data_IF_891031151130
#
_entry.id   IF_891031151130
#
_cell.length_a   1.000
_cell.length_b   1.000
_cell.length_c   1.000
_cell.angle_alpha   90.00
_cell.angle_beta   90.00
_cell.angle_gamma   90.00
#
_symmetry.space_group_name_H-M   'P 1'
#
loop_
_entity.id
_entity.type
_entity.pdbx_description
1 polymer ?
#
# COMPACT_ATOMS: atom_id res chain seq x y z
N UNK A 1 39.09 -35.41 47.19
CA UNK A 1 38.98 -34.03 46.32
C UNK A 1 38.63 -34.51 45.23
N UNK A 2 37.71 -34.60 44.28
CA UNK A 2 37.54 -34.85 42.52
C UNK A 2 37.09 -33.73 42.37
N UNK A 3 37.93 -33.91 41.31
CA UNK A 3 37.76 -32.64 40.23
C UNK A 3 36.77 -33.33 39.43
N UNK A 4 35.85 -32.45 38.72
CA UNK A 4 35.31 -32.26 37.33
C UNK A 4 35.01 -31.81 36.51
N UNK A 5 35.96 -32.03 35.34
CA UNK A 5 35.96 -31.25 34.01
C UNK A 5 34.35 -31.14 33.62
N UNK A 6 34.38 -29.91 33.75
CA UNK A 6 33.32 -29.21 32.23
C UNK A 6 33.53 -29.12 30.94
N UNK A 7 33.78 -30.04 30.27
CA UNK A 7 33.56 -29.74 28.76
C UNK A 7 32.69 -28.92 27.90
N UNK A 8 33.10 -27.75 27.53
CA UNK A 8 32.37 -26.47 27.17
C UNK A 8 32.08 -27.01 25.54
N UNK A 9 30.98 -27.76 24.82
CA UNK A 9 30.74 -27.60 23.78
C UNK A 9 30.50 -26.36 22.86
N UNK A 10 31.27 -26.14 21.98
CA UNK A 10 31.25 -24.46 21.32
C UNK A 10 30.71 -24.84 20.11
N UNK A 11 29.32 -24.55 20.07
CA UNK A 11 28.09 -24.66 19.04
C UNK A 11 28.59 -23.56 17.86
N UNK A 12 29.72 -24.20 16.81
CA UNK A 12 29.74 -22.96 15.12
C UNK A 12 28.59 -22.98 15.23
N UNK A 13 27.80 -21.98 15.07
CA UNK A 13 26.81 -21.46 14.04
C UNK A 13 27.55 -20.91 12.98
N UNK A 14 27.45 -21.78 12.08
CA UNK A 14 27.64 -21.46 10.73
C UNK A 14 26.23 -21.01 9.67
N UNK A 15 26.72 -19.30 9.73
CA UNK A 15 25.92 -18.50 9.11
C UNK A 15 26.21 -18.68 8.01
N UNK A 16 24.84 -19.22 6.98
CA UNK A 16 24.88 -19.85 5.68
C UNK A 16 24.17 -18.52 5.35
N UNK A 17 25.42 -17.32 4.59
CA UNK A 17 25.28 -16.79 3.75
C UNK A 17 24.45 -16.97 2.33
N UNK A 18 23.05 -16.66 2.13
CA UNK A 18 22.84 -17.51 0.52
C UNK A 18 24.05 -16.59 -0.35
N UNK A 19 24.71 -17.94 -1.06
CA UNK A 19 25.59 -17.77 -2.26
C UNK A 19 24.43 -16.35 -3.31
N UNK A 20 24.91 -15.44 -2.88
CA UNK A 20 24.56 -14.09 -4.35
C UNK A 20 24.96 -14.65 -5.33
N UNK A 21 24.21 -15.47 -6.45
CA UNK A 21 24.30 -15.63 -7.54
C UNK A 21 24.49 -14.15 -8.62
N UNK A 22 25.72 -14.50 -9.02
CA UNK A 22 26.70 -13.64 -9.84
C UNK A 22 25.70 -13.51 -11.37
N UNK A 23 24.82 -12.52 -11.38
CA UNK A 23 23.57 -12.56 -12.26
C UNK A 23 24.46 -11.79 -13.19
N UNK A 24 24.71 -12.33 -14.54
CA UNK A 24 25.40 -11.72 -15.92
C UNK A 24 24.86 -10.52 -15.82
N UNK A 25 25.37 -8.87 -16.14
CA UNK A 25 24.76 -8.13 -16.95
C UNK A 25 23.74 -8.52 -17.51
N UNK A 26 23.11 -7.44 -17.93
CA UNK A 26 21.66 -7.64 -18.87
C UNK A 26 22.39 -6.70 -20.13
N UNK A 27 22.93 -7.36 -20.77
CA UNK A 27 22.88 -6.46 -22.00
C UNK A 27 22.15 -5.51 -22.54
N UNK A 28 21.21 -5.22 -22.16
CA UNK A 28 20.07 -3.89 -22.44
C UNK A 28 20.56 -2.77 -21.65
N UNK A 29 21.23 -3.00 -20.32
CA UNK A 29 21.30 -2.07 -19.64
C UNK A 29 22.61 -1.16 -19.62
N UNK A 30 22.54 0.24 -19.48
CA UNK A 30 23.89 1.10 -19.66
C UNK A 30 24.72 0.89 -18.32
N UNK A 31 26.13 0.92 -18.67
CA UNK A 31 27.10 0.88 -17.94
C UNK A 31 27.69 2.02 -18.31
N UNK A 32 28.46 2.44 -16.89
CA UNK A 32 29.24 3.75 -17.15
C UNK A 32 30.69 3.49 -16.32
N UNK A 33 31.44 4.34 -16.34
CA UNK A 33 33.23 4.91 -16.06
C UNK A 33 32.63 5.15 -14.43
N UNK A 34 32.05 6.00 -14.16
CA UNK A 34 32.25 6.21 -12.82
C UNK A 34 30.35 6.52 -12.13
N UNK A 35 30.43 6.41 -10.80
CA UNK A 35 29.45 6.78 -10.01
C UNK A 35 28.71 7.76 -10.56
N UNK A 36 29.27 9.15 -11.14
CA UNK A 36 29.23 10.51 -10.71
C UNK A 36 28.34 10.32 -12.80
N UNK A 37 29.14 10.11 -13.38
CA UNK A 37 28.35 9.65 -15.06
C UNK A 37 27.01 8.94 -14.94
N UNK A 38 27.31 8.03 -13.99
CA UNK A 38 25.81 7.43 -13.99
C UNK A 38 24.95 8.04 -13.39
N UNK A 39 24.89 8.94 -12.53
CA UNK A 39 24.02 9.98 -11.77
C UNK A 39 24.04 11.06 -12.65
N UNK A 40 24.75 11.51 -13.64
CA UNK A 40 24.43 12.90 -14.46
C UNK A 40 23.44 12.57 -15.63
N UNK A 41 23.91 10.78 -16.21
CA UNK A 41 22.92 10.93 -17.19
C UNK A 41 21.65 10.26 -16.95
N UNK A 42 21.33 10.09 -15.38
CA UNK A 42 19.53 9.54 -14.77
C UNK A 42 19.05 10.72 -14.59
N UNK A 43 19.64 11.86 -13.85
CA UNK A 43 19.41 13.18 -14.05
C UNK A 43 19.09 13.48 -15.08
N UNK A 44 19.94 13.99 -16.02
CA UNK A 44 19.77 14.78 -17.31
C UNK A 44 18.15 13.72 -17.87
N UNK A 45 18.37 12.79 -17.67
CA UNK A 45 17.40 11.77 -18.58
C UNK A 45 15.46 12.15 -17.78
N UNK A 46 16.05 11.73 -16.69
CA UNK A 46 14.86 11.98 -15.51
C UNK A 46 14.35 14.04 -15.91
N UNK A 47 14.62 14.55 -15.79
CA UNK A 47 14.48 16.39 -15.84
C UNK A 47 13.88 16.70 -17.29
N UNK A 48 14.47 15.75 -18.22
CA UNK A 48 13.89 16.21 -19.36
C UNK A 48 12.56 14.94 -20.09
N UNK A 49 12.19 14.44 -18.98
CA UNK A 49 11.16 13.06 -19.19
C UNK A 49 11.64 12.47 -20.72
N UNK A 50 12.81 12.00 -20.19
CA UNK A 50 13.38 11.03 -21.98
C UNK A 50 13.41 9.20 -21.61
N UNK A 51 11.78 8.59 -21.33
CA UNK A 51 11.62 7.47 -21.15
C UNK A 51 12.44 6.36 -21.54
N UNK A 52 12.62 6.23 -22.49
CA UNK A 52 14.06 5.38 -23.62
C UNK A 52 15.36 5.56 -22.73
N UNK A 53 15.53 6.74 -22.49
CA UNK A 53 16.81 6.93 -21.81
C UNK A 53 16.90 6.43 -20.46
N UNK A 54 15.70 6.68 -19.76
CA UNK A 54 15.56 6.29 -18.58
C UNK A 54 15.70 4.32 -18.40
N UNK A 55 15.05 3.79 -19.53
CA UNK A 55 14.99 2.31 -19.86
C UNK A 55 16.02 1.76 -19.87
N UNK A 56 17.04 2.61 -20.58
CA UNK A 56 18.26 2.47 -21.12
C UNK A 56 19.58 2.23 -19.62
N UNK A 57 19.26 3.47 -18.98
CA UNK A 57 20.09 3.62 -17.68
C UNK A 57 19.57 2.65 -16.73
N UNK A 58 18.25 1.94 -16.25
CA UNK A 58 17.84 0.47 -15.07
C UNK A 58 17.05 -0.26 -16.05
N UNK A 59 17.93 -0.85 -17.07
CA UNK A 59 17.63 -1.79 -17.97
C UNK A 59 15.90 -2.18 -17.99
N UNK A 60 15.78 -3.16 -18.83
CA UNK A 60 14.64 -3.79 -18.79
C UNK A 60 13.51 -3.71 -17.89
N UNK A 61 14.28 -4.40 -16.92
CA UNK A 61 13.59 -4.42 -15.21
C UNK A 61 12.97 -2.84 -15.06
N UNK A 62 13.36 -2.24 -15.62
CA UNK A 62 12.89 0.12 -15.56
C UNK A 62 12.37 0.06 -15.37
N UNK A 63 11.04 -0.38 -16.44
CA UNK A 63 9.48 -0.24 -16.64
C UNK A 63 8.64 -0.98 -15.32
N UNK A 64 8.65 -1.94 -14.76
CA UNK A 64 8.09 -2.69 -14.06
C UNK A 64 8.47 -1.26 -12.02
N UNK A 65 8.96 -0.57 -12.35
CA UNK A 65 9.44 0.03 -11.08
C UNK A 65 7.97 1.02 -10.85
N UNK A 66 7.41 1.94 -12.16
CA UNK A 66 6.04 2.51 -11.66
C UNK A 66 4.92 1.91 -11.44
N UNK A 67 4.46 2.77 -10.37
CA UNK A 67 3.01 2.12 -9.99
C UNK A 67 2.27 1.84 -10.79
N UNK A 68 1.47 0.90 -10.65
CA UNK A 68 0.07 0.19 -11.29
C UNK A 68 -0.90 1.39 -11.23
N UNK A 69 -0.94 1.95 -10.09
CA UNK A 69 -1.53 3.52 -9.80
C UNK A 69 -1.33 4.66 -10.19
N UNK A 70 -1.66 5.17 -11.75
CA UNK A 70 -1.68 6.21 -12.62
C UNK A 70 -1.59 7.58 -11.70
N UNK A 71 -2.25 7.72 -10.37
CA UNK A 71 -1.92 8.78 -9.86
C UNK A 71 -0.91 8.69 -8.91
N UNK A 72 -0.76 7.66 -8.11
CA UNK A 72 0.91 7.53 -7.45
C UNK A 72 1.91 7.35 -7.68
N UNK A 73 2.17 7.00 -9.60
CA UNK A 73 3.17 7.31 -10.49
C UNK A 73 3.55 8.14 -10.66
N UNK A 74 2.30 9.69 -10.58
CA UNK A 74 2.68 10.89 -11.20
C UNK A 74 3.53 11.28 -9.90
N UNK A 75 2.76 11.45 -8.80
CA UNK A 75 3.29 11.91 -7.34
C UNK A 75 4.78 11.88 -7.21
N UNK A 76 4.97 10.05 -7.40
CA UNK A 76 6.30 9.75 -6.98
C UNK A 76 7.08 10.14 -8.08
N UNK A 77 7.00 11.05 -9.14
CA UNK A 77 8.17 10.94 -10.07
C UNK A 77 8.11 12.33 -10.28
N UNK A 78 7.23 12.80 -9.74
CA UNK A 78 7.28 14.66 -9.47
C UNK A 78 8.33 14.64 -8.35
N UNK A 79 7.88 13.83 -7.07
CA UNK A 79 8.62 13.86 -6.20
C UNK A 79 10.26 13.34 -6.47
N UNK A 80 10.33 12.64 -7.34
CA UNK A 80 12.03 12.57 -7.16
C UNK A 80 12.60 13.65 -8.16
N UNK A 81 11.29 13.90 -9.35
CA UNK A 81 12.44 15.35 -10.04
C UNK A 81 12.70 16.38 -9.20
N UNK A 82 11.72 16.59 -8.31
CA UNK A 82 11.65 17.56 -7.27
C UNK A 82 12.78 17.63 -6.09
N UNK A 83 13.33 16.32 -5.61
CA UNK A 83 14.51 15.83 -5.13
C UNK A 83 15.67 15.84 -5.45
N UNK A 84 15.77 15.44 -7.00
CA UNK A 84 17.22 15.52 -7.85
C UNK A 84 17.49 17.39 -7.96
N UNK A 85 16.85 18.09 -7.66
CA UNK A 85 16.83 19.10 -7.96
C UNK A 85 17.51 20.23 -6.90
N UNK A 86 17.22 19.09 -5.75
CA UNK A 86 17.01 19.97 -4.21
C UNK A 86 19.15 19.48 -4.15
N UNK A 87 19.18 18.34 -3.89
CA UNK A 87 21.06 17.58 -3.59
C UNK A 87 20.41 16.57 -3.92
N UNK A 88 21.61 16.09 -4.50
CA UNK A 88 22.32 14.61 -4.49
C UNK A 88 23.59 14.15 -3.43
N UNK A 89 23.65 13.26 -2.84
CA UNK A 89 24.97 12.80 -2.11
C UNK A 89 24.91 11.62 -2.70
N UNK A 90 26.26 11.00 -3.16
CA UNK A 90 27.03 9.65 -3.21
C UNK A 90 27.06 9.10 -1.70
N UNK A 91 26.55 7.94 -1.53
CA UNK A 91 27.64 7.60 -0.24
C UNK A 91 27.62 5.97 -0.72
N UNK A 92 29.37 6.15 -0.37
CA UNK A 92 30.02 4.87 -0.78
C UNK A 92 29.91 4.19 0.51
N UNK A 93 29.39 2.50 0.31
CA UNK A 93 29.14 1.37 1.49
C UNK A 93 30.11 0.68 1.30
N UNK A 94 30.98 0.27 -0.09
CA UNK A 94 31.77 -0.19 -0.27
C UNK A 94 32.92 0.01 -1.61
N UNK A 95 33.93 -0.49 -1.94
CA UNK A 95 34.56 -0.17 -3.35
C UNK A 95 33.50 -0.60 -4.70
N UNK A 96 33.10 -1.11 -4.45
CA UNK A 96 31.58 -1.80 -5.44
C UNK A 96 29.73 -1.71 -5.19
N UNK A 97 30.02 -0.98 -4.19
CA UNK A 97 28.62 -0.36 -4.18
C UNK A 97 28.38 1.20 -3.51
N UNK A 98 27.61 1.89 -4.04
CA UNK A 98 27.36 3.35 -3.87
C UNK A 98 25.78 3.65 -3.36
N UNK A 99 25.16 3.89 -2.43
CA UNK A 99 24.07 4.70 -2.27
C UNK A 99 23.92 5.50 -2.64
N UNK A 100 22.29 6.20 -3.03
CA UNK A 100 22.57 7.68 -3.29
C UNK A 100 21.37 8.08 -2.24
N UNK A 101 21.53 9.51 -1.20
CA UNK A 101 20.64 10.19 -1.14
C UNK A 101 20.21 11.20 -1.64
N UNK A 102 19.11 11.54 -1.86
CA UNK A 102 18.32 12.67 -2.54
C UNK A 102 17.74 13.47 -1.44
N UNK A 103 17.63 14.87 -2.37
CA UNK A 103 16.54 16.38 -1.41
C UNK A 103 17.29 16.63 -0.29
N UNK A 104 16.51 17.44 0.76
CA UNK A 104 17.20 18.47 1.76
C UNK A 104 16.49 17.10 2.77
N UNK A 105 15.64 16.17 2.51
CA UNK A 105 15.53 15.52 3.13
C UNK A 105 16.25 13.95 3.56
N UNK A 106 17.55 13.74 2.48
CA UNK A 106 18.30 12.65 1.94
C UNK A 106 17.47 11.16 2.20
N UNK A 107 16.57 11.75 1.50
CA UNK A 107 15.83 10.44 0.96
C UNK A 107 16.81 9.30 0.34
N UNK A 108 16.67 8.54 1.16
CA UNK A 108 17.76 7.41 0.06
C UNK A 108 16.91 6.43 -1.15
N UNK A 109 17.81 6.91 -2.40
CA UNK A 109 17.31 6.73 -3.06
C UNK A 109 17.33 4.80 -3.51
N UNK A 110 15.88 3.65 -4.19
CA UNK A 110 15.88 2.30 -3.71
C UNK A 110 16.62 2.04 -4.45
N UNK A 111 17.72 2.32 -5.48
CA UNK A 111 18.58 1.65 -6.35
C UNK A 111 19.64 2.30 -6.35
N UNK A 112 20.57 1.16 -5.60
CA UNK A 112 22.05 1.68 -5.38
C UNK A 112 23.24 1.22 -7.04
N UNK A 113 24.08 2.03 -6.78
CA UNK A 113 25.39 1.63 -7.99
C UNK A 113 25.85 0.98 -7.48
N UNK A 114 26.25 -0.32 -8.54
CA UNK A 114 27.18 -1.46 -8.24
C UNK A 114 28.15 -1.40 -9.32
N UNK A 115 29.22 -1.62 -9.17
CA UNK A 115 30.12 -2.42 -9.56
C UNK A 115 30.42 -3.51 -10.45
N UNK A 116 30.32 -3.97 -11.55
CA UNK A 116 30.69 -5.31 -12.26
C UNK A 116 31.51 -4.63 -12.92
N UNK A 117 32.69 -5.97 -13.47
CA UNK A 117 33.40 -5.93 -14.59
C UNK A 117 34.20 -5.08 -14.78
N UNK A 118 34.79 -3.50 -13.89
CA UNK A 118 35.08 -2.41 -13.84
C UNK A 118 34.37 -1.18 -13.81
N UNK A 119 32.88 -1.53 -14.76
CA UNK A 119 32.13 -0.83 -14.72
C UNK A 119 31.29 -0.21 -13.89
N UNK A 120 30.47 1.00 -13.74
CA UNK A 120 29.03 0.96 -12.93
C UNK A 120 27.45 1.25 -13.46
N UNK A 121 26.64 0.13 -12.78
CA UNK A 121 25.34 0.62 -13.52
C UNK A 121 24.56 0.52 -12.41
N UNK A 122 23.26 0.52 -12.30
CA UNK A 122 22.21 0.54 -11.38
C UNK A 122 21.76 -0.93 -10.99
N UNK A 123 21.74 -1.20 -9.79
CA UNK A 123 21.44 -2.50 -9.58
C UNK A 123 19.66 -2.51 -9.32
N UNK A 124 19.00 -2.56 -10.62
CA UNK A 124 17.85 -2.41 -10.71
C UNK A 124 16.97 -3.33 -9.98
N UNK A 125 17.51 -4.54 -9.92
CA UNK A 125 16.58 -5.75 -9.45
C UNK A 125 16.64 -5.79 -7.89
N UNK A 126 17.45 -5.00 -7.10
CA UNK A 126 17.73 -5.12 -5.82
C UNK A 126 16.63 -3.79 -5.28
N UNK A 127 16.91 -2.67 -6.28
CA UNK A 127 15.52 -1.06 -6.33
C UNK A 127 14.53 -1.87 -6.37
N UNK A 128 14.34 -2.91 -7.30
CA UNK A 128 12.74 -3.06 -7.57
C UNK A 128 12.04 -3.77 -6.38
N UNK A 129 12.56 -4.11 -5.59
CA UNK A 129 12.83 -4.89 -4.42
C UNK A 129 12.07 -3.81 -3.41
N UNK A 130 12.80 -3.31 -3.33
CA UNK A 130 13.08 -1.77 -2.46
C UNK A 130 11.37 -1.33 -2.22
N UNK A 131 11.50 -0.79 -3.83
CA UNK A 131 10.66 -0.19 -4.55
C UNK A 131 8.92 -0.79 -3.87
N UNK A 132 8.90 -1.74 -4.01
CA UNK A 132 7.39 -2.25 -4.51
C UNK A 132 7.32 -2.68 -2.66
N UNK A 133 8.32 -2.99 -1.70
CA UNK A 133 8.13 -3.03 -0.37
C UNK A 133 7.98 -2.00 0.25
N UNK A 134 8.37 -0.27 -0.03
CA UNK A 134 7.87 0.65 0.18
C UNK A 134 6.83 1.01 -0.10
N UNK A 135 6.13 0.35 -1.89
CA UNK A 135 5.04 0.65 -1.78
C UNK A 135 4.08 -0.32 -1.05
N UNK A 136 3.88 -1.13 -0.93
CA UNK A 136 2.96 -2.24 -0.43
C UNK A 136 3.06 -1.56 1.58
N UNK A 137 4.29 -1.30 2.19
CA UNK A 137 3.79 -0.61 3.36
C UNK A 137 2.92 0.51 2.93
N UNK A 138 3.37 1.85 2.27
CA UNK A 138 2.14 2.79 2.24
C UNK A 138 1.03 2.18 1.76
N UNK A 139 0.74 1.53 1.34
CA UNK A 139 -0.63 1.17 1.00
C UNK A 139 -1.34 0.78 1.41
N UNK A 140 -0.60 -0.18 2.84
CA UNK A 140 -1.84 -0.95 3.44
C UNK A 140 -1.38 -0.16 4.67
N UNK A 141 -0.54 0.86 5.00
CA UNK A 141 -1.14 2.02 6.11
C UNK A 141 -2.05 3.04 5.77
N UNK A 142 -2.03 3.44 4.55
CA UNK A 142 -3.46 3.97 3.67
C UNK A 142 -4.92 3.04 3.57
N UNK A 143 -4.51 2.01 3.23
CA UNK A 143 -5.83 1.23 3.71
C UNK A 143 -6.03 1.37 5.31
N UNK A 144 -5.73 0.69 5.95
CA UNK A 144 -5.55 0.78 7.40
C UNK A 144 -6.63 1.89 7.75
N UNK A 145 -5.86 3.42 7.40
CA UNK A 145 -6.20 4.77 7.58
C UNK A 145 -7.50 4.48 7.45
N UNK A 146 -8.44 4.50 6.09
CA UNK A 146 -9.19 4.43 4.75
C UNK A 146 -10.52 3.44 5.64
N UNK A 147 -9.81 2.24 6.82
CA UNK A 147 -10.69 1.40 7.83
C UNK A 147 -11.10 1.99 8.89
N UNK A 148 -10.08 2.89 9.48
CA UNK A 148 -10.76 4.00 10.28
C UNK A 148 -11.45 4.75 10.52
N UNK A 149 -11.46 5.41 9.25
CA UNK A 149 -12.34 6.95 8.74
C UNK A 149 -13.45 6.15 8.71
N UNK A 150 -14.04 5.01 7.57
CA UNK A 150 -14.80 4.07 7.69
C UNK A 150 -15.95 3.76 9.04
N UNK A 151 -15.33 3.56 10.37
CA UNK A 151 -15.92 3.35 11.18
C UNK A 151 -16.13 4.73 11.74
N UNK A 152 -15.63 5.71 11.60
CA UNK A 152 -16.22 6.62 12.48
C UNK A 152 -16.53 7.41 11.44
N UNK A 153 -17.30 7.28 10.10
CA UNK A 153 -18.02 7.75 9.12
C UNK A 153 -19.57 7.21 9.24
N UNK A 154 -19.48 6.23 9.76
CA UNK A 154 -20.36 4.96 10.13
C UNK A 154 -21.19 5.30 11.09
N UNK A 155 -19.98 5.37 12.40
CA UNK A 155 -21.07 6.08 13.01
C UNK A 155 -21.51 7.71 13.13
N UNK A 156 -20.50 8.28 12.81
CA UNK A 156 -21.29 9.89 12.27
C UNK A 156 -22.83 9.65 11.59
N UNK A 157 -22.65 9.20 10.41
CA UNK A 157 -24.04 8.59 9.47
C UNK A 157 -25.12 8.37 10.53
N UNK A 158 -25.10 7.61 11.50
CA UNK A 158 -25.97 6.84 12.03
C UNK A 158 -26.08 7.85 13.09
N UNK A 159 -25.74 8.53 13.80
CA UNK A 159 -25.78 9.86 14.79
C UNK A 159 -27.28 10.22 14.30
N UNK A 160 -27.89 10.59 12.80
CA UNK A 160 -28.69 11.40 12.63
C UNK A 160 -29.84 10.05 11.46
N UNK A 161 -31.02 10.80 11.68
CA UNK A 161 -31.56 10.17 10.85
C UNK A 161 -31.94 10.51 9.03
N UNK A 162 -31.14 10.26 8.33
CA UNK A 162 -30.59 10.40 7.08
C UNK A 162 -31.39 10.34 6.27
N UNK A 163 -32.54 9.34 6.14
CA UNK A 163 -33.41 8.95 5.01
C UNK A 163 -34.65 9.39 5.56
N UNK A 164 -34.91 9.93 6.64
CA UNK A 164 -36.18 10.95 7.38
C UNK A 164 -37.56 10.04 7.00
N UNK A 165 -37.19 8.65 7.89
CA UNK A 165 -37.80 7.61 7.70
C UNK A 165 -37.59 7.32 8.90
N UNK A 166 -37.35 8.12 10.43
CA UNK A 166 -37.57 8.03 12.08
C UNK A 166 -36.60 6.69 12.41
N UNK A 167 -35.55 5.99 11.48
CA UNK A 167 -34.63 5.28 11.80
C UNK A 167 -33.20 5.56 11.95
N UNK A 168 -32.24 5.72 12.61
CA UNK A 168 -30.96 5.47 12.84
C UNK A 168 -30.45 4.53 12.72
N UNK A 169 -29.37 4.44 11.49
CA UNK A 169 -29.30 3.40 10.41
C UNK A 169 -27.77 3.72 10.25
N UNK A 170 -26.95 2.69 9.92
CA UNK A 170 -25.77 2.62 9.05
C UNK A 170 -25.96 2.57 7.74
N UNK A 171 -25.10 3.21 6.86
CA UNK A 171 -25.16 3.55 5.45
C UNK A 171 -24.73 2.11 4.96
N UNK A 172 -25.25 1.68 4.03
CA UNK A 172 -24.87 0.55 2.88
C UNK A 172 -24.39 0.57 1.83
N UNK A 173 -24.06 1.78 1.54
CA UNK A 173 -22.82 2.09 0.49
C UNK A 173 -21.79 2.96 0.95
N UNK A 174 -20.73 3.23 0.04
CA UNK A 174 -19.77 4.17 0.22
C UNK A 174 -20.01 5.41 -0.08
N UNK A 175 -20.58 5.64 -1.54
CA UNK A 175 -21.10 6.77 -2.28
C UNK A 175 -23.15 6.54 -1.79
N UNK A 176 -23.56 7.56 -2.21
CA UNK A 176 -25.05 7.82 -1.91
C UNK A 176 -25.60 7.77 -3.60
N UNK A 177 -26.39 6.88 -4.07
CA UNK A 177 -27.35 7.74 -5.46
C UNK A 177 -27.65 9.29 -5.53
N UNK A 178 -27.62 9.81 -6.78
CA UNK A 178 -27.91 11.04 -7.16
C UNK A 178 -29.09 11.61 -6.23
N UNK A 179 -29.28 12.55 -5.20
CA UNK A 179 -30.28 13.19 -4.62
C UNK A 179 -30.76 12.23 -3.53
N UNK A 180 -29.98 11.20 -3.12
CA UNK A 180 -30.06 10.55 -1.98
C UNK A 180 -28.83 10.91 -0.68
N UNK A 181 -29.33 10.20 0.56
CA UNK A 181 -28.34 10.58 1.53
C UNK A 181 -28.23 9.05 2.18
N UNK A 182 -28.05 7.90 1.26
CA UNK A 182 -28.08 6.07 1.05
C UNK A 182 -26.31 5.71 1.67
N UNK A 183 -25.30 6.59 1.35
CA UNK A 183 -24.27 6.73 1.30
C UNK A 183 -23.68 7.30 2.40
N UNK A 184 -22.07 6.86 2.58
CA UNK A 184 -21.59 7.85 3.57
C UNK A 184 -20.78 9.08 2.70
N UNK A 185 -20.79 8.86 1.22
CA UNK A 185 -20.44 10.14 0.83
C UNK A 185 -21.50 10.68 -0.21
N UNK A 186 -22.18 11.82 -0.38
CA UNK A 186 -22.47 12.80 -1.20
C UNK A 186 -22.11 14.13 -1.80
N UNK A 187 -22.00 14.71 -2.53
CA UNK A 187 -21.38 16.49 -2.95
C UNK A 187 -22.37 17.08 -2.14
N UNK A 188 -21.54 17.86 -1.46
CA UNK A 188 -22.21 19.16 -0.97
C UNK A 188 -22.31 20.46 -1.52
N UNK A 189 -22.67 21.42 -1.38
CA UNK A 189 -22.90 23.07 -1.82
C UNK A 189 -21.95 23.65 -0.94
N UNK A 190 -20.87 24.88 -1.49
CA UNK A 190 -20.48 25.53 -0.24
C UNK A 190 -21.10 26.16 0.57
N UNK A 191 -20.27 26.04 2.13
CA UNK A 191 -20.82 26.12 3.39
C UNK A 191 -21.96 25.60 3.99
N UNK A 192 -22.57 24.06 3.48
CA UNK A 192 -23.17 23.01 3.63
C UNK A 192 -22.20 21.99 4.49
N UNK A 193 -22.74 21.50 5.69
CA UNK A 193 -21.81 20.44 6.43
C UNK A 193 -21.41 19.16 5.44
N UNK A 194 -20.00 18.55 5.49
CA UNK A 194 -19.82 17.70 4.68
C UNK A 194 -20.27 16.32 5.01
N UNK A 195 -20.45 15.45 3.96
CA UNK A 195 -21.00 14.31 3.94
C UNK A 195 -19.75 13.30 4.96
N UNK A 196 -19.99 12.16 5.68
CA UNK A 196 -19.71 11.54 6.59
C UNK A 196 -18.11 11.06 6.16
N UNK A 197 -17.80 10.90 4.68
CA UNK A 197 -17.08 10.20 4.12
C UNK A 197 -16.26 11.67 2.98
N UNK A 198 -17.08 12.88 3.35
CA UNK A 198 -16.12 14.30 2.68
C UNK A 198 -14.93 14.10 3.15
N UNK A 199 -14.65 14.80 4.31
CA UNK A 199 -12.99 14.77 4.53
C UNK A 199 -12.05 13.83 3.39
N UNK A 200 -12.33 12.78 3.93
CA UNK A 200 -11.37 11.59 3.00
C UNK A 200 -11.64 11.74 1.73
N UNK A 201 -12.47 11.98 0.58
CA UNK A 201 -13.18 12.03 -0.44
C UNK A 201 -12.13 13.30 -0.98
N UNK A 202 -12.33 14.80 -0.21
CA UNK A 202 -11.69 15.73 -0.36
C UNK A 202 -10.30 15.55 -0.23
N UNK A 203 -9.32 14.61 0.49
CA UNK A 203 -8.09 14.46 0.45
C UNK A 203 -7.92 13.33 -0.94
N UNK A 204 -8.54 12.60 -0.60
CA UNK A 204 -8.41 12.05 -2.37
C UNK A 204 -8.39 12.85 -3.60
N UNK A 205 -9.45 13.80 -3.79
CA UNK A 205 -8.79 14.73 -4.64
C UNK A 205 -8.51 15.37 -4.82
N UNK A 206 -7.83 16.15 -3.79
CA UNK A 206 -6.48 16.50 -4.00
C UNK A 206 -5.13 16.40 -4.21
N UNK A 207 -4.98 15.02 -4.22
CA UNK A 207 -4.25 14.03 -4.38
C UNK A 207 -4.30 13.84 -6.05
N UNK A 208 -5.37 13.65 -6.63
CA UNK A 208 -5.50 13.76 -7.99
C UNK A 208 -6.77 12.14 -8.10
N UNK A 209 -7.08 11.73 -7.72
CA UNK A 209 -8.39 10.71 -7.20
C UNK A 209 -9.69 11.07 -7.71
N UNK A 210 -10.04 11.44 -8.58
CA UNK A 210 -11.40 12.19 -9.21
C UNK A 210 -12.36 10.72 -9.11
N UNK A 211 -13.47 11.36 -9.00
CA UNK A 211 -14.66 10.41 -8.64
C UNK A 211 -14.44 8.88 -7.56
N UNK A 212 -13.53 9.26 -6.84
CA UNK A 212 -13.20 8.46 -5.86
C UNK A 212 -14.29 7.27 -5.15
N UNK A 213 -15.02 8.13 -4.16
CA UNK A 213 -16.33 7.09 -3.89
C UNK A 213 -17.10 6.81 -4.99
N UNK A 214 -17.49 7.04 -5.94
CA UNK A 214 -18.04 6.23 -6.96
C UNK A 214 -16.99 5.11 -7.25
N UNK A 215 -15.53 4.98 -7.79
CA UNK A 215 -15.05 4.10 -7.99
C UNK A 215 -14.87 3.01 -7.06
N UNK A 216 -15.27 3.67 -5.24
CA UNK A 216 -15.01 2.60 -4.55
C UNK A 216 -16.33 1.82 -4.20
N UNK A 217 -17.52 2.25 -4.54
CA UNK A 217 -18.63 1.38 -4.54
C UNK A 217 -18.70 0.25 -5.80
N UNK A 218 -18.27 1.17 -7.13
CA UNK A 218 -18.21 0.09 -8.28
C UNK A 218 -16.84 -0.76 -7.93
N UNK A 219 -15.79 -0.46 -7.11
CA UNK A 219 -14.83 -1.48 -7.16
C UNK A 219 -14.13 -1.45 -8.79
N UNK A 220 -14.47 0.07 -9.35
CA UNK A 220 -14.03 0.14 -10.82
C UNK A 220 -12.86 0.56 -11.05
N UNK A 221 -11.51 0.97 -10.30
CA UNK A 221 -10.21 1.86 -9.69
C UNK A 221 -10.15 1.14 -8.80
N UNK A 222 -9.24 0.78 -8.39
CA UNK A 222 -8.15 1.19 -6.58
C UNK A 222 -8.51 2.35 -5.71
N UNK A 223 -8.11 2.77 -4.48
CA UNK A 223 -7.51 3.98 -4.02
C UNK A 223 -6.47 3.40 -3.16
N UNK A 224 -5.20 4.11 -3.33
CA UNK A 224 -4.11 3.93 -2.92
C UNK A 224 -3.38 2.29 -3.04
N UNK A 225 -3.98 1.75 -4.24
CA UNK A 225 -3.51 0.06 -4.59
C UNK A 225 -4.83 -0.83 -4.09
N UNK A 226 -5.71 -0.53 -3.08
CA UNK A 226 -6.62 -0.99 -2.66
C UNK A 226 -7.87 -0.81 -2.98
N UNK A 227 -8.85 -1.99 -3.09
CA UNK A 227 -9.87 -2.29 -3.22
C UNK A 227 -11.22 -1.89 -2.18
N UNK A 228 -12.40 -1.90 -1.75
CA UNK A 228 -12.85 -2.00 -0.82
C UNK A 228 -14.59 -2.24 -1.10
N UNK A 229 -14.99 -2.76 0.44
CA UNK A 229 -16.32 -3.01 -0.04
C UNK A 229 -17.14 -3.49 1.33
N UNK A 230 -18.35 -2.63 1.89
CA UNK A 230 -18.67 -2.56 2.72
C UNK A 230 -19.55 -4.69 2.92
N UNK A 231 -19.57 -4.96 4.30
CA UNK A 231 -19.85 -6.09 4.60
C UNK A 231 -20.93 -6.25 5.17
N UNK A 232 -22.50 -6.64 4.61
CA UNK A 232 -23.44 -6.71 5.38
C UNK A 232 -23.80 -7.78 7.10
N UNK A 233 -22.95 -8.51 6.86
CA UNK A 233 -23.22 -9.41 7.98
C UNK A 233 -22.00 -9.88 8.75
N UNK A 234 -21.87 -10.70 9.97
CA UNK A 234 -21.11 -11.19 10.56
C UNK A 234 -20.81 -12.63 10.60
N UNK A 235 -19.76 -13.73 11.10
CA UNK A 235 -19.76 -15.01 10.83
C UNK A 235 -19.55 -15.20 12.34
N UNK A 236 -19.32 -16.86 12.69
CA UNK A 236 -19.55 -17.02 14.07
C UNK A 236 -17.93 -16.40 14.99
N UNK A 237 -16.86 -16.22 14.29
CA UNK A 237 -15.74 -15.99 15.06
C UNK A 237 -15.81 -14.68 15.63
N UNK A 238 -16.58 -13.63 14.85
CA UNK A 238 -17.29 -12.24 15.39
C UNK A 238 -17.71 -12.21 16.97
N UNK A 239 -17.15 -11.26 17.81
CA UNK A 239 -17.68 -11.26 18.58
C UNK A 239 -19.11 -10.97 18.61
N UNK A 240 -20.41 -11.43 19.14
CA UNK A 240 -22.19 -11.55 19.03
C UNK A 240 -22.28 -13.08 18.21
N UNK A 241 -21.22 -13.44 17.79
CA UNK A 241 -21.60 -14.45 16.91
C UNK A 241 -21.80 -14.47 15.53
N UNK A 242 -22.96 -15.43 14.87
CA UNK A 242 -22.88 -15.11 13.59
C UNK A 242 -24.67 -14.19 13.17
N UNK A 243 -24.63 -13.09 12.67
CA UNK A 243 -25.61 -12.43 11.95
C UNK A 243 -25.96 -11.58 11.33
N UNK A 244 -27.17 -11.16 10.90
CA UNK A 244 -27.10 -10.18 9.64
C UNK A 244 -27.16 -8.49 10.14
N UNK A 245 -26.41 -7.53 9.30
CA UNK A 245 -26.30 -6.39 9.78
C UNK A 245 -28.15 -5.52 9.38
N UNK A 246 -28.64 -5.93 8.49
CA UNK A 246 -29.60 -5.17 7.58
C UNK A 246 -30.93 -5.91 8.17
N UNK A 247 -31.73 -5.56 8.90
CA UNK A 247 -32.90 -5.54 9.56
C UNK A 247 -33.99 -5.33 8.97
N UNK A 248 -34.86 -5.63 8.25
CA UNK A 248 -36.51 -4.88 7.82
C UNK A 248 -35.92 -3.90 6.81
N UNK A 249 -34.35 -4.13 5.65
CA UNK A 249 -34.00 -3.13 4.78
C UNK A 249 -32.98 -1.96 5.26
N UNK A 250 -32.94 -2.42 7.02
CA UNK A 250 -32.07 -1.20 7.42
C UNK A 250 -30.95 -1.51 8.01
N UNK A 251 -29.53 -1.10 8.22
CA UNK A 251 -28.67 -1.65 8.63
C UNK A 251 -28.33 -0.92 9.96
N UNK A 252 -29.06 -2.03 11.06
CA UNK A 252 -29.11 -1.19 12.19
C UNK A 252 -28.61 -2.13 13.12
N UNK A 253 -28.13 -3.60 12.77
CA UNK A 253 -27.04 -4.38 14.37
C UNK A 253 -25.98 -4.19 13.66
N UNK A 254 -25.11 -3.39 13.03
CA UNK A 254 -24.00 -3.47 12.39
C UNK A 254 -23.35 -2.99 11.82
N UNK A 255 -22.00 -2.99 11.42
CA UNK A 255 -21.69 -2.53 9.80
C UNK A 255 -20.18 -3.28 10.00
N UNK A 256 -19.44 -3.45 8.45
CA UNK A 256 -18.19 -4.04 8.44
C UNK A 256 -17.34 -3.57 6.78
N UNK A 257 -16.42 -3.83 7.46
CA UNK A 257 -15.49 -3.75 5.52
C UNK A 257 -15.27 -4.29 5.42
N UNK A 258 -14.46 -4.37 4.14
CA UNK A 258 -13.22 -5.43 3.65
C UNK A 258 -12.50 -4.61 2.66
N UNK A 259 -11.09 -4.57 2.92
CA UNK A 259 -10.02 -3.95 1.94
C UNK A 259 -8.92 -4.86 1.47
N UNK A 260 -8.77 -4.90 0.25
CA UNK A 260 -7.94 -6.04 -0.47
C UNK A 260 -7.29 -5.24 -1.79
N UNK A 261 -5.86 -5.48 -1.55
CA UNK A 261 -4.78 -5.23 -3.16
C UNK A 261 -5.43 -5.64 -4.11
N UNK A 262 -5.23 -4.31 -5.61
CA UNK A 262 -5.50 -4.72 -6.22
C UNK A 262 -4.29 -5.79 -7.49
N UNK A 263 -3.60 -5.83 -6.84
CA UNK A 263 -2.35 -6.86 -7.27
C UNK A 263 -1.78 -6.80 -5.54
N UNK A 264 -1.82 -8.57 -5.64
CA UNK A 264 -1.12 -9.18 -4.53
C UNK A 264 0.51 -9.23 -4.41
N UNK A 265 1.34 -8.80 -3.63
CA UNK A 265 2.60 -8.20 -3.86
C UNK A 265 3.41 -7.65 -4.65
N UNK A 266 2.53 -6.84 -5.03
CA UNK A 266 2.84 -4.98 -5.78
C UNK A 266 2.26 -4.28 -5.41
N UNK A 267 0.88 -4.02 -5.30
CA UNK A 267 -0.20 -3.04 -4.39
C UNK A 267 -0.27 -3.10 -2.92
N UNK A 268 -0.26 -4.44 -2.38
CA UNK A 268 -0.01 -4.70 -1.04
C UNK A 268 -0.04 -6.18 -0.94
N UNK A 269 0.47 -6.92 0.43
CA UNK A 269 0.36 -8.31 0.24
C UNK A 269 -1.47 -8.47 1.34
N UNK A 270 -1.47 -7.86 2.48
CA UNK A 270 -2.63 -7.86 3.58
C UNK A 270 -3.75 -7.72 3.23
N UNK A 271 -5.02 -8.11 3.22
CA UNK A 271 -6.39 -8.10 3.23
C UNK A 271 -6.72 -7.69 4.49
N UNK A 272 -7.56 -6.50 4.49
CA UNK A 272 -7.75 -5.77 6.17
C UNK A 272 -9.51 -6.26 6.40
N UNK A 273 -10.09 -6.72 7.18
CA UNK A 273 -11.58 -6.55 8.25
C UNK A 273 -11.40 -5.71 9.08
N UNK A 274 -12.95 -4.92 9.16
CA UNK A 274 -12.80 -3.96 10.28
C UNK A 274 -14.55 -3.92 10.60
N UNK A 275 -15.09 -4.13 11.03
CA UNK A 275 -16.93 -3.96 12.07
C UNK A 275 -16.67 -2.62 12.90
N UNK A 276 -17.77 -2.34 13.36
CA UNK A 276 -18.52 -1.21 14.27
C UNK A 276 -17.67 -1.37 15.49
N UNK A 277 -16.53 -2.31 16.19
CA UNK A 277 -16.02 -2.66 17.14
C UNK A 277 -14.61 -1.55 17.22
N UNK A 278 -14.49 -1.20 16.05
CA UNK A 278 -12.95 -0.61 15.13
C UNK A 278 -11.71 -1.66 15.52
N UNK A 279 -11.87 -3.04 15.80
CA UNK A 279 -10.68 -3.89 15.59
C UNK A 279 -10.56 -3.91 14.29
N UNK A 280 -9.48 -3.68 13.35
CA UNK A 280 -9.16 -4.08 12.34
C UNK A 280 -8.03 -5.62 12.30
N UNK A 281 -8.18 -6.52 11.23
CA UNK A 281 -8.14 -8.01 11.42
C UNK A 281 -7.47 -7.62 10.33
N UNK A 282 -6.12 -8.62 10.12
CA UNK A 282 -5.51 -8.55 8.28
C UNK A 282 -5.26 -9.99 8.36
N UNK A 283 -4.78 -10.65 6.99
CA UNK A 283 -4.62 -11.70 6.30
C UNK A 283 -3.99 -11.92 5.09
N UNK A 284 -3.16 -12.78 4.79
CA UNK A 284 -2.48 -12.72 3.22
C UNK A 284 -3.17 -13.64 2.61
N UNK A 285 -3.85 -13.70 2.00
CA UNK A 285 -4.70 -14.60 1.22
C UNK A 285 -4.18 -14.57 -0.24
N UNK A 286 -2.98 -14.66 -0.44
CA UNK A 286 -1.89 -15.00 -1.22
C UNK A 286 -2.07 -14.52 -2.96
N UNK A 287 -1.62 -15.43 -3.56
CA UNK A 287 -2.09 -14.60 -5.12
C UNK A 287 -3.07 -14.90 -5.64
N UNK A 288 -4.23 -15.59 -4.83
CA UNK A 288 -5.25 -15.49 -5.47
C UNK A 288 -6.25 -14.30 -4.96
N UNK A 289 -5.44 -13.22 -4.47
CA UNK A 289 -6.64 -12.69 -3.58
C UNK A 289 -7.35 -11.74 -4.13
N UNK A 290 -7.28 -11.36 -5.43
CA UNK A 290 -8.20 -10.42 -6.33
C UNK A 290 -9.30 -11.28 -6.89
N UNK A 291 -8.90 -12.43 -6.20
CA UNK A 291 -10.18 -13.49 -6.97
C UNK A 291 -11.21 -14.42 -5.52
N UNK A 292 -10.51 -14.33 -3.92
CA UNK A 292 -11.04 -14.59 -2.83
C UNK A 292 -11.52 -13.50 -2.33
N UNK A 293 -11.51 -12.48 -2.29
CA UNK A 293 -11.48 -11.31 -1.42
C UNK A 293 -12.85 -11.03 -1.90
N UNK A 294 -12.56 -10.69 -3.51
CA UNK A 294 -14.51 -9.87 -3.58
C UNK A 294 -15.86 -11.05 -2.93
N UNK A 295 -15.31 -12.10 -2.74
CA UNK A 295 -16.28 -13.28 -2.28
C UNK A 295 -16.61 -13.54 -1.32
N UNK A 296 -15.80 -12.31 -0.21
CA UNK A 296 -15.38 -12.58 1.11
C UNK A 296 -16.82 -12.02 1.36
N UNK A 297 -17.76 -12.44 1.83
CA UNK A 297 -18.96 -11.89 2.21
C UNK A 297 -19.59 -11.81 3.47
N UNK A 298 -18.79 -11.70 4.68
CA UNK A 298 -19.15 -11.46 5.99
C UNK A 298 -17.85 -11.30 7.22
N UNK A 299 -18.10 -10.83 7.63
CA UNK A 299 -17.15 -9.95 8.95
C UNK A 299 -16.77 -11.37 9.70
N UNK A 300 -15.67 -12.19 9.75
CA UNK A 300 -15.57 -13.55 9.93
C UNK A 300 -13.69 -12.89 10.59
N UNK A 301 -13.33 -12.89 11.81
CA UNK A 301 -11.88 -12.95 11.96
C UNK A 301 -11.90 -14.15 12.46
N UNK A 302 -11.41 -15.02 12.12
CA UNK A 302 -11.38 -16.49 12.80
C UNK A 302 -9.85 -16.30 12.85
N UNK A 303 -9.34 -16.72 13.88
CA UNK A 303 -7.68 -17.18 14.64
C UNK A 303 -6.93 -17.94 13.45
N UNK A 304 -7.62 -18.79 13.07
CA UNK A 304 -7.06 -19.26 11.85
C UNK A 304 -6.26 -18.73 10.56
N UNK A 305 -6.81 -17.71 10.45
CA UNK A 305 -6.51 -16.72 8.99
C UNK A 305 -6.42 -15.53 9.65
N UNK A 306 -6.85 -14.91 10.37
CA UNK A 306 -7.11 -13.65 10.96
C UNK A 306 -6.13 -13.25 12.07
N UNK A 307 -5.29 -12.32 11.79
CA UNK A 307 -4.58 -11.79 13.11
C UNK A 307 -5.01 -9.88 13.40
N UNK A 308 -5.35 -9.71 14.26
CA UNK A 308 -5.19 -8.64 14.68
C UNK A 308 -3.79 -7.47 14.15
N UNK A 309 -4.26 -6.44 13.79
CA UNK A 309 -3.33 -5.15 13.16
C UNK A 309 -2.61 -5.19 14.58
N UNK A 310 -1.64 -4.95 14.61
CA UNK A 310 -0.34 -4.84 15.24
C UNK A 310 -0.14 -5.33 16.29
N UNK A 311 -0.58 -6.56 16.24
CA UNK A 311 -0.37 -7.90 17.19
C UNK A 311 1.17 -8.33 16.69
N UNK A 312 2.21 -8.56 18.13
CA UNK A 312 3.59 -9.24 17.78
C UNK A 312 3.35 -10.53 17.46
N UNK A 313 3.77 -11.08 16.33
CA UNK A 313 3.86 -12.28 16.19
C UNK A 313 4.51 -13.00 17.19
#
# INVERSE_FOLDING_TARGET
>A
MKFKHVCAVALAIQALWPLQSVRAMNPNQESFNSPEEAVNVMVTAARNRETEELHAVFGPEGRTLVSPDAVQAAASYDMFIKRLQQKIVLVTNSDDNISLLLGNDNWPFPIPLIKRDGQWLFDTDAGRQEIIARRVGMNELGAIAVCHAYVQAQREYASQDRMTNGILAYAQFLHSDPGTHDGLYWPVKAGEPLSPLGPLVAAAHGEGYHHTAKMLNQQTAPYHGYYFKILTRQGRHALGGKYNYIINGHMIAGFALIAWPAEWGNTGVMTFIVNQQGKIYEADLGPKTIHLAPRIAEFDPDPRWWSPVGAVP
#
